data_IF_107544127302
#
_entry.id   IF_107544127302
#
_cell.length_a   1.000
_cell.length_b   1.000
_cell.length_c   1.000
_cell.angle_alpha   90.00
_cell.angle_beta   90.00
_cell.angle_gamma   90.00
#
_symmetry.space_group_name_H-M   'P 1'
#
loop_
_entity.id
_entity.type
_entity.pdbx_description
1 polymer ?
#
# COMPACT_ATOMS: atom_id res chain seq x y z
N UNK A 1 -9.53 33.20 -34.49
CA UNK A 1 -9.48 32.30 -33.97
C UNK A 1 -10.90 31.84 -33.94
N UNK A 2 -11.69 30.83 -34.92
CA UNK A 2 -13.04 30.70 -34.55
C UNK A 2 -13.73 29.47 -33.05
N UNK A 3 -15.02 30.46 -33.32
CA UNK A 3 -15.51 29.59 -31.39
C UNK A 3 -15.21 28.34 -31.19
N UNK A 4 -15.61 27.47 -32.15
CA UNK A 4 -14.93 26.04 -32.55
C UNK A 4 -13.76 25.84 -31.77
N UNK A 5 -13.00 26.39 -32.34
CA UNK A 5 -11.19 26.10 -32.51
C UNK A 5 -11.10 26.68 -30.74
N UNK A 6 -11.25 27.72 -30.51
CA UNK A 6 -11.45 27.95 -29.32
C UNK A 6 -11.87 27.28 -27.89
N UNK A 7 -13.21 26.47 -28.30
CA UNK A 7 -13.81 25.61 -27.21
C UNK A 7 -13.18 24.22 -27.63
N UNK A 8 -12.43 23.74 -28.38
CA UNK A 8 -11.51 22.58 -28.44
C UNK A 8 -10.32 22.79 -27.79
N UNK A 9 -9.58 23.72 -27.98
CA UNK A 9 -8.26 24.14 -26.86
C UNK A 9 -8.37 23.86 -25.32
N UNK A 10 -9.97 24.85 -25.33
CA UNK A 10 -10.32 24.58 -23.54
C UNK A 10 -10.47 23.60 -23.04
N UNK A 11 -10.75 22.05 -23.47
CA UNK A 11 -11.39 20.99 -23.60
C UNK A 11 -10.16 20.24 -23.57
N UNK A 12 -8.93 20.63 -24.67
CA UNK A 12 -8.21 20.05 -24.13
C UNK A 12 -6.65 20.07 -23.30
N UNK A 13 -6.70 21.80 -22.62
CA UNK A 13 -6.26 21.93 -21.98
C UNK A 13 -6.46 21.36 -20.20
N UNK A 14 -7.58 21.20 -20.68
CA UNK A 14 -9.07 20.91 -19.27
C UNK A 14 -8.44 19.13 -19.42
N UNK A 15 -8.32 18.40 -20.41
CA UNK A 15 -8.09 17.60 -20.46
C UNK A 15 -6.54 16.95 -19.89
N UNK A 16 -5.84 17.56 -20.45
CA UNK A 16 -4.46 17.51 -20.13
C UNK A 16 -4.62 18.07 -18.57
N UNK A 17 -4.74 18.90 -17.86
CA UNK A 17 -4.90 18.98 -16.49
C UNK A 17 -5.34 17.61 -15.53
N UNK A 18 -6.20 17.60 -16.08
CA UNK A 18 -7.48 16.33 -15.46
C UNK A 18 -6.33 15.40 -15.62
N UNK A 19 -5.38 14.88 -16.75
CA UNK A 19 -5.25 13.56 -16.73
C UNK A 19 -3.39 13.68 -15.88
N UNK A 20 -2.68 14.91 -15.59
CA UNK A 20 -1.76 15.04 -14.76
C UNK A 20 -2.33 15.04 -12.96
N UNK A 21 -3.81 15.46 -12.63
CA UNK A 21 -3.48 15.55 -11.54
C UNK A 21 -4.53 14.29 -11.12
N UNK A 22 -4.42 13.31 -11.88
CA UNK A 22 -5.60 11.71 -11.66
C UNK A 22 -4.70 11.33 -11.09
N UNK A 23 -3.02 10.97 -10.62
CA UNK A 23 -2.58 10.33 -9.58
C UNK A 23 -3.06 10.94 -8.29
N UNK A 24 -3.30 12.28 -8.11
CA UNK A 24 -3.96 12.88 -7.30
C UNK A 24 -5.33 12.62 -6.41
N UNK A 25 -5.93 12.55 -7.17
CA UNK A 25 -7.28 11.82 -7.13
C UNK A 25 -7.00 10.50 -6.88
N UNK A 26 -6.95 9.99 -7.47
CA UNK A 26 -6.36 8.30 -7.21
C UNK A 26 -6.07 7.75 -6.06
N UNK A 27 -5.17 8.75 -5.32
CA UNK A 27 -4.49 8.34 -4.52
C UNK A 27 -5.24 8.72 -2.69
N UNK A 28 -5.56 10.32 -2.84
CA UNK A 28 -6.24 10.59 -1.75
C UNK A 28 -7.83 10.45 -1.74
N UNK A 29 -8.37 9.91 -2.63
CA UNK A 29 -9.71 10.00 -3.09
C UNK A 29 -10.20 8.63 -3.21
N UNK A 30 -9.47 7.63 -3.33
CA UNK A 30 -9.79 6.62 -4.29
C UNK A 30 -8.93 4.99 -3.49
N UNK A 31 -7.75 5.68 -2.77
CA UNK A 31 -7.00 4.85 -2.33
C UNK A 31 -7.42 4.73 -0.94
N UNK A 32 -7.77 3.51 -0.16
CA UNK A 32 -7.80 3.38 1.07
C UNK A 32 -6.59 3.89 2.33
N UNK A 33 -7.37 4.48 3.15
CA UNK A 33 -5.80 4.29 4.04
C UNK A 33 -5.12 3.12 4.34
N UNK A 34 -5.58 1.96 4.51
CA UNK A 34 -4.90 0.82 4.41
C UNK A 34 -4.22 0.25 3.33
N UNK A 35 -4.65 0.50 2.49
CA UNK A 35 -3.83 0.47 1.18
C UNK A 35 -2.58 1.26 0.86
N UNK A 36 -3.02 2.54 1.60
CA UNK A 36 -1.96 3.71 1.14
C UNK A 36 -0.90 3.01 2.19
N UNK A 37 -1.01 2.86 3.68
CA UNK A 37 0.46 2.41 4.60
C UNK A 37 1.30 1.19 3.83
N UNK A 38 0.31 0.34 3.31
CA UNK A 38 1.08 -0.78 2.69
C UNK A 38 1.79 -0.19 1.25
N UNK A 39 1.30 0.72 0.62
CA UNK A 39 1.91 1.35 -0.67
C UNK A 39 3.04 2.44 -0.02
N UNK A 40 3.37 2.72 1.06
CA UNK A 40 4.08 3.51 1.74
C UNK A 40 5.37 2.40 2.37
N UNK A 41 5.29 1.18 3.03
CA UNK A 41 5.98 0.33 2.71
C UNK A 41 7.40 0.31 2.20
N UNK A 42 8.14 -0.70 2.90
CA UNK A 42 9.22 -1.25 1.73
C UNK A 42 8.65 -2.21 0.62
N UNK A 43 9.53 -2.47 -0.08
CA UNK A 43 9.55 -3.39 -1.38
C UNK A 43 9.27 -5.19 -1.00
N UNK A 44 10.28 -4.94 0.71
CA UNK A 44 10.29 -6.51 1.04
C UNK A 44 9.29 -6.45 1.54
N UNK A 45 8.41 -5.32 2.24
CA UNK A 45 7.44 -5.99 3.16
C UNK A 45 6.07 -5.77 2.51
N UNK A 46 6.17 -4.93 1.27
CA UNK A 46 5.15 -5.49 0.23
C UNK A 46 5.16 -7.27 -0.03
N UNK A 47 6.13 -7.42 -0.51
CA UNK A 47 6.13 -8.63 -1.12
C UNK A 47 5.76 -9.83 0.39
N UNK A 48 5.95 -9.83 1.38
CA UNK A 48 5.68 -10.97 2.19
C UNK A 48 4.29 -10.72 2.72
N UNK A 49 3.99 -9.19 2.21
CA UNK A 49 2.44 -9.02 2.88
C UNK A 49 1.93 -9.48 2.09
N UNK A 50 2.12 -9.35 0.50
CA UNK A 50 1.24 -10.07 -1.24
C UNK A 50 1.27 -11.62 -0.79
N UNK A 51 2.58 -12.16 -0.30
CA UNK A 51 2.40 -13.72 -0.03
C UNK A 51 1.66 -14.25 0.81
N UNK A 52 1.56 -13.94 1.72
CA UNK A 52 1.12 -13.76 3.34
C UNK A 52 -0.51 -13.86 2.39
N UNK A 53 -1.14 -13.02 2.18
CA UNK A 53 -2.80 -12.16 1.71
C UNK A 53 -2.92 -13.60 0.16
N UNK A 54 -2.05 -13.62 -0.60
CA UNK A 54 -2.58 -14.58 -1.96
C UNK A 54 -2.43 -16.17 -0.96
N UNK A 55 -1.21 -16.53 -0.10
CA UNK A 55 -1.63 -17.73 0.89
C UNK A 55 -2.54 -18.41 1.41
N UNK A 56 -3.12 -17.52 2.21
CA UNK A 56 -4.36 -16.94 2.98
C UNK A 56 -5.29 -17.34 1.91
N UNK A 57 -6.00 -16.56 1.14
CA UNK A 57 -7.18 -15.90 0.59
C UNK A 57 -7.18 -17.69 -0.50
N UNK A 58 -5.66 -18.30 -1.26
CA UNK A 58 -5.98 -19.80 -1.87
C UNK A 58 -6.10 -20.75 -1.20
N UNK A 59 -5.68 -20.84 0.67
CA UNK A 59 -6.10 -21.83 1.17
C UNK A 59 -7.90 -21.84 1.41
N UNK A 60 -8.14 -20.41 1.69
CA UNK A 60 -10.03 -20.61 1.55
C UNK A 60 -10.54 -20.47 0.48
N UNK A 61 -10.46 -20.46 -0.61
CA UNK A 61 -10.47 -20.90 -2.22
C UNK A 61 -10.58 -21.96 -1.87
N UNK A 62 -9.71 -23.30 -1.68
CA UNK A 62 -9.50 -24.44 -1.70
C UNK A 62 -10.13 -25.07 -0.57
N UNK A 63 -10.36 -24.44 0.79
CA UNK A 63 -11.59 -25.12 1.67
C UNK A 63 -12.69 -25.29 1.03
N UNK A 64 -13.41 -23.81 0.70
CA UNK A 64 -14.83 -23.17 0.10
C UNK A 64 -14.80 -24.45 -1.31
N UNK A 65 -14.28 -24.47 -2.21
CA UNK A 65 -14.44 -25.46 -2.93
C UNK A 65 -14.46 -27.14 -2.77
N UNK A 66 -13.93 -27.33 -1.34
CA UNK A 66 -13.91 -29.17 -1.34
C UNK A 66 -15.52 -28.79 -0.20
N UNK A 67 -15.67 -27.89 0.75
CA UNK A 67 -16.95 -27.83 1.53
C UNK A 67 -18.01 -28.26 0.24
N UNK A 68 -18.28 -27.39 -0.66
CA UNK A 68 -19.25 -27.35 -1.52
C UNK A 68 -18.39 -26.99 -2.98
N UNK A 69 -18.98 -28.62 -4.26
CA UNK A 69 -18.23 -28.32 -5.45
C UNK A 69 -18.90 -27.72 -6.27
N UNK A 70 -20.12 -27.02 -5.89
CA UNK A 70 -21.03 -26.32 -7.05
C UNK A 70 -20.54 -24.48 -6.63
N UNK A 71 -19.95 -24.57 -5.60
CA UNK A 71 -19.70 -23.47 -5.10
C UNK A 71 -18.78 -22.28 -6.92
N UNK A 72 -19.14 -20.89 -7.32
CA UNK A 72 -18.99 -20.42 -8.24
C UNK A 72 -17.94 -19.44 -7.88
N UNK A 73 -16.80 -19.48 -8.91
CA UNK A 73 -15.91 -17.88 -8.92
C UNK A 73 -16.88 -16.86 -8.79
N UNK A 74 -16.95 -16.29 -7.14
CA UNK A 74 -17.49 -14.53 -6.94
C UNK A 74 -17.42 -13.94 -8.29
N UNK A 75 -18.32 -12.73 -8.39
CA UNK A 75 -18.51 -11.52 -9.74
C UNK A 75 -17.60 -11.01 -9.75
N UNK A 76 -16.91 -10.39 -8.50
CA UNK A 76 -15.50 -9.73 -8.06
C UNK A 76 -14.01 -9.79 -8.61
N UNK A 77 -14.28 -11.22 -8.74
CA UNK A 77 -13.01 -11.43 -9.02
C UNK A 77 -12.92 -11.75 -11.01
N UNK A 78 -13.23 -10.64 -11.50
CA UNK A 78 -12.47 -10.93 -12.63
C UNK A 78 -11.39 -11.26 -12.83
N UNK A 79 -10.38 -10.92 -12.65
CA UNK A 79 -8.57 -11.40 -12.49
C UNK A 79 -8.38 -12.60 -12.77
N UNK A 80 -9.37 -13.28 -11.73
CA UNK A 80 -8.79 -14.42 -11.86
C UNK A 80 -9.80 -15.77 -12.98
N UNK A 81 -11.14 -14.83 -13.41
CA UNK A 81 -11.44 -15.73 -14.36
C UNK A 81 -10.70 -15.24 -15.18
N UNK A 82 -10.10 -14.21 -15.64
CA UNK A 82 -9.68 -14.09 -16.80
C UNK A 82 -8.04 -15.17 -17.02
N UNK A 83 -7.33 -15.42 -15.75
CA UNK A 83 -6.39 -16.14 -16.03
C UNK A 83 -6.75 -17.57 -16.43
N UNK A 84 -8.02 -18.11 -15.55
CA UNK A 84 -8.18 -19.46 -16.09
C UNK A 84 -8.92 -19.46 -17.68
N UNK A 85 -9.44 -18.38 -18.06
CA UNK A 85 -9.89 -18.51 -19.30
C UNK A 85 -8.74 -18.62 -20.02
N UNK A 86 -7.31 -17.90 -19.94
CA UNK A 86 -6.28 -18.14 -20.20
C UNK A 86 -5.43 -19.24 -20.50
N UNK A 87 -5.59 -19.87 -19.06
CA UNK A 87 -5.01 -21.39 -19.01
C UNK A 87 -6.01 -22.53 -19.62
N UNK A 88 -7.27 -22.59 -19.81
CA UNK A 88 -8.13 -22.76 -20.43
C UNK A 88 -8.07 -23.09 -21.95
N UNK A 89 -7.73 -21.85 -22.56
CA UNK A 89 -6.96 -21.86 -23.57
C UNK A 89 -5.41 -22.17 -24.30
N UNK A 90 -4.84 -22.61 -23.11
CA UNK A 90 -3.33 -23.10 -22.95
C UNK A 90 -3.27 -24.28 -23.27
N UNK A 91 -4.55 -24.84 -22.56
CA UNK A 91 -4.36 -26.42 -22.51
C UNK A 91 -5.83 -26.74 -23.60
N UNK A 92 -5.93 -26.21 -24.39
CA UNK A 92 -7.11 -26.46 -25.60
C UNK A 92 -8.87 -26.89 -25.14
N UNK A 93 -8.72 -26.74 -23.87
CA UNK A 93 -9.97 -26.47 -23.09
C UNK A 93 -11.09 -25.15 -23.40
N UNK A 94 -12.29 -26.00 -23.58
CA UNK A 94 -13.59 -25.24 -23.79
C UNK A 94 -13.71 -24.09 -22.61
N UNK A 95 -13.86 -22.91 -22.75
CA UNK A 95 -14.18 -21.83 -21.76
C UNK A 95 -15.83 -21.68 -21.59
N UNK A 96 -15.98 -22.25 -19.99
CA UNK A 96 -17.98 -21.52 -20.04
C UNK A 96 -18.23 -21.18 -18.81
N UNK A 97 -19.42 -20.22 -18.99
CA UNK A 97 -19.82 -19.36 -17.51
C UNK A 97 -21.26 -20.12 -17.65
N UNK A 98 -21.73 -20.53 -16.31
CA UNK A 98 -20.60 -20.20 -14.98
C UNK A 98 -19.89 -20.84 -14.36
N UNK A 99 -18.95 -20.40 -13.90
CA UNK A 99 -17.27 -21.45 -13.77
C UNK A 99 -17.65 -21.77 -12.08
N UNK A 100 -17.61 -22.83 -11.91
CA UNK A 100 -17.31 -23.53 -10.60
C UNK A 100 -15.79 -22.97 -9.71
N UNK A 101 -15.74 -22.98 -8.72
CA UNK A 101 -14.16 -22.73 -8.40
C UNK A 101 -13.62 -23.97 -8.53
N UNK A 102 -14.22 -24.83 -7.93
CA UNK A 102 -12.95 -26.32 -8.49
C UNK A 102 -12.73 -26.28 -9.39
N UNK A 103 -12.95 -26.00 -11.22
CA UNK A 103 -12.95 -26.25 -11.96
C UNK A 103 -11.59 -25.01 -12.57
N UNK A 104 -11.94 -23.83 -12.08
CA UNK A 104 -11.25 -22.85 -11.75
C UNK A 104 -9.73 -23.19 -11.23
N UNK A 105 -9.65 -23.75 -10.43
CA UNK A 105 -8.33 -24.14 -9.76
C UNK A 105 -7.84 -25.26 -10.27
N UNK A 106 -8.57 -26.03 -10.83
CA UNK A 106 -7.91 -27.00 -11.61
C UNK A 106 -7.24 -27.03 -12.55
N UNK A 107 -7.34 -25.53 -13.64
CA UNK A 107 -6.39 -25.06 -14.40
C UNK A 107 -5.37 -24.56 -14.08
N UNK A 108 -4.82 -24.36 -12.46
CA UNK A 108 -3.36 -24.46 -12.70
C UNK A 108 -2.88 -25.75 -12.40
N UNK A 109 -1.43 -25.78 -12.73
CA UNK A 109 -0.52 -26.86 -12.99
C UNK A 109 -0.18 -27.20 -11.34
N UNK A 110 -0.08 -26.29 -10.56
CA UNK A 110 0.10 -26.23 -8.82
C UNK A 110 -0.56 -25.19 -8.31
N UNK A 111 -0.55 -26.02 -6.46
CA UNK A 111 -0.93 -24.70 -5.40
C UNK A 111 0.20 -23.69 -5.93
N UNK A 112 1.28 -23.97 -6.21
CA UNK A 112 2.29 -22.82 -5.35
C UNK A 112 1.98 -21.88 -6.74
N UNK A 113 2.07 -22.32 -8.40
CA UNK A 113 1.53 -21.46 -9.01
C UNK A 113 0.69 -20.39 -9.15
N UNK A 114 -0.54 -20.78 -8.76
CA UNK A 114 -2.05 -20.53 -8.06
C UNK A 114 -1.36 -19.37 -7.10
N UNK A 115 -0.52 -19.88 -5.98
CA UNK A 115 -0.17 -18.75 -5.04
C UNK A 115 0.48 -17.72 -5.50
N UNK A 116 1.66 -17.74 -6.73
CA UNK A 116 2.48 -17.15 -6.98
C UNK A 116 1.57 -16.06 -7.86
N UNK A 117 0.36 -16.92 -8.67
CA UNK A 117 -0.12 -15.91 -9.47
C UNK A 117 -1.07 -14.63 -8.39
N UNK A 118 -1.98 -15.50 -7.64
CA UNK A 118 -2.29 -14.21 -6.50
C UNK A 118 -1.56 -12.98 -5.80
N UNK A 119 -0.55 -13.45 -5.54
CA UNK A 119 0.87 -12.74 -4.94
C UNK A 119 0.81 -11.71 -5.96
N UNK A 120 1.18 -11.71 -7.24
CA UNK A 120 1.30 -11.18 -8.43
C UNK A 120 0.31 -10.01 -8.09
N UNK A 121 -1.29 -10.62 -8.29
CA UNK A 121 -2.07 -9.86 -8.16
C UNK A 121 -2.14 -8.39 -6.76
N UNK A 122 -2.08 -9.57 -6.02
CA UNK A 122 -1.70 -8.47 -4.90
C UNK A 122 -0.72 -7.28 -4.72
N UNK A 123 0.29 -7.74 -4.80
CA UNK A 123 1.35 -6.92 -5.46
C UNK A 123 1.45 -5.95 -6.02
N UNK A 124 0.68 -6.70 -7.35
CA UNK A 124 0.82 -5.03 -8.57
C UNK A 124 -0.28 -4.21 -8.19
N UNK A 125 -1.14 -4.36 -7.59
CA UNK A 125 -1.92 -3.56 -7.13
C UNK A 125 -1.49 -2.93 -6.12
N UNK A 126 -0.87 -3.17 -5.35
CA UNK A 126 -0.06 -2.02 -3.81
C UNK A 126 0.50 -1.19 -4.68
N UNK A 127 2.01 -2.04 -5.81
CA UNK A 127 2.67 -1.01 -6.09
C UNK A 127 2.28 0.05 -7.33
N UNK A 128 0.79 -0.30 -8.08
CA UNK A 128 0.07 0.86 -8.73
C UNK A 128 -0.29 2.27 -7.72
N UNK A 129 -1.48 1.62 -6.49
CA UNK A 129 -1.15 2.90 -5.39
C UNK A 129 0.30 3.45 -4.70
N UNK A 130 1.69 2.84 -5.35
CA UNK A 130 2.51 3.58 -4.46
C UNK A 130 2.92 4.24 -5.70
N UNK A 131 3.06 3.87 -7.00
CA UNK A 131 2.81 4.67 -8.34
C UNK A 131 2.37 6.05 -8.46
N UNK A 132 0.46 6.03 -7.49
CA UNK A 132 -0.02 7.18 -7.59
C UNK A 132 0.45 7.70 -6.62
N UNK A 133 0.78 7.70 -5.70
CA UNK A 133 2.08 8.61 -4.32
C UNK A 133 2.77 9.20 -5.03
N UNK A 134 3.59 8.35 -5.19
CA UNK A 134 5.01 9.05 -6.12
C UNK A 134 4.72 10.49 -7.30
N UNK A 135 3.46 9.76 -8.31
CA UNK A 135 3.22 10.74 -8.95
C UNK A 135 2.15 11.86 -8.58
N UNK A 136 1.29 11.92 -7.18
CA UNK A 136 0.87 12.72 -7.07
C UNK A 136 1.12 13.78 -6.57
N UNK A 137 0.31 14.96 -6.49
CA UNK A 137 1.23 16.40 -6.06
C UNK A 137 0.83 16.21 -3.95
N UNK A 138 2.08 16.40 -3.66
CA UNK A 138 2.08 16.41 -2.58
C UNK A 138 1.16 17.41 -1.58
N UNK A 139 0.29 16.62 -0.81
CA UNK A 139 -0.07 17.86 0.01
C UNK A 139 0.95 18.59 1.01
N UNK A 140 1.64 19.65 1.81
CA UNK A 140 1.92 19.96 2.84
C UNK A 140 1.10 19.47 3.94
N UNK A 141 2.61 19.37 4.87
CA UNK A 141 1.97 18.90 5.98
C UNK A 141 0.69 19.82 6.69
N UNK A 142 0.60 21.21 6.54
CA UNK A 142 -0.64 21.86 7.13
C UNK A 142 -1.70 21.62 6.68
N UNK A 143 -1.80 21.12 5.08
CA UNK A 143 -2.97 20.69 4.54
C UNK A 143 -2.98 18.44 4.92
N UNK A 144 -2.10 18.29 4.92
CA UNK A 144 -2.24 16.66 5.22
C UNK A 144 -2.48 16.28 6.40
N UNK A 145 -2.83 17.29 7.16
CA UNK A 145 -3.21 16.93 8.56
C UNK A 145 -1.90 16.62 9.19
N UNK A 146 -1.16 17.25 10.44
CA UNK A 146 -0.17 16.76 11.01
C UNK A 146 -0.29 15.29 11.40
N UNK A 147 1.36 14.80 11.83
CA UNK A 147 1.38 13.56 12.21
C UNK A 147 1.92 13.99 13.85
N UNK A 148 1.26 13.18 14.62
CA UNK A 148 1.84 13.16 16.35
C UNK A 148 3.00 12.37 15.78
N UNK A 149 4.24 12.63 16.55
CA UNK A 149 5.25 11.36 16.59
C UNK A 149 5.27 11.17 17.98
N UNK A 150 4.90 10.22 18.88
CA UNK A 150 6.13 10.28 20.29
C UNK A 150 7.07 9.21 19.74
N UNK A 151 8.59 10.13 20.48
CA UNK A 151 9.19 9.33 20.38
C UNK A 151 9.70 9.13 22.39
N UNK A 152 9.89 7.93 22.85
CA UNK A 152 10.42 7.92 23.83
C UNK A 152 11.96 7.88 23.54
N UNK A 153 12.42 8.29 24.50
CA UNK A 153 14.32 8.31 24.64
C UNK A 153 13.89 7.06 25.92
N UNK A 154 15.08 6.25 25.33
CA UNK A 154 15.95 5.28 26.82
C UNK A 154 16.72 5.45 27.37
N UNK A 155 16.07 6.35 28.53
CA UNK A 155 17.02 6.75 29.77
C UNK A 155 17.80 5.68 30.41
N UNK A 156 17.59 4.51 30.85
CA UNK A 156 18.21 3.52 31.45
C UNK A 156 19.08 3.19 31.12
N UNK A 157 19.41 3.33 29.45
CA UNK A 157 20.74 3.27 28.84
C UNK A 157 22.22 4.05 29.33
N UNK A 158 21.57 5.30 29.17
CA UNK A 158 22.41 6.31 29.56
C UNK A 158 22.68 6.34 30.81
N UNK A 159 22.09 5.55 31.94
CA UNK A 159 22.16 5.94 33.39
C UNK A 159 22.85 4.48 33.83
N UNK A 160 22.85 4.00 33.50
CA UNK A 160 23.75 2.59 33.67
C UNK A 160 24.98 2.66 32.84
N UNK A 161 25.80 3.80 32.44
CA UNK A 161 27.20 3.94 31.82
C UNK A 161 27.66 5.29 33.02
N UNK A 162 26.74 6.14 33.77
CA UNK A 162 27.14 6.91 33.94
C UNK A 162 27.66 6.90 36.20
N UNK A 163 27.22 5.68 36.30
CA UNK A 163 27.55 5.63 38.17
C UNK A 163 26.41 6.37 39.10
N UNK A 164 26.08 5.58 39.93
CA UNK A 164 25.66 5.51 41.19
C UNK A 164 24.98 6.40 42.39
N UNK A 165 24.65 7.33 41.58
CA UNK A 165 23.94 8.46 42.69
C UNK A 165 22.66 9.00 42.26
N UNK A 166 21.36 9.19 43.36
CA UNK A 166 20.11 9.65 42.68
C UNK A 166 19.90 10.82 42.32
N UNK A 167 20.62 11.84 42.94
CA UNK A 167 20.60 13.37 42.72
C UNK A 167 21.51 13.39 41.50
N UNK A 168 22.68 12.86 41.23
CA UNK A 168 22.74 12.84 39.35
C UNK A 168 22.28 12.16 38.45
N UNK A 169 21.38 11.23 38.91
CA UNK A 169 20.44 10.59 38.13
C UNK A 169 19.05 11.48 37.74
N UNK A 170 18.74 12.42 38.25
CA UNK A 170 17.52 13.15 37.95
C UNK A 170 18.05 14.40 37.43
N UNK A 171 19.15 15.02 37.34
CA UNK A 171 19.96 15.80 36.65
C UNK A 171 20.37 15.25 35.25
N UNK A 172 21.39 14.32 34.87
CA UNK A 172 21.53 13.26 33.77
C UNK A 172 20.42 12.98 32.75
N UNK A 173 19.21 12.41 33.21
CA UNK A 173 17.64 12.44 32.70
C UNK A 173 17.38 13.86 32.02
N UNK A 174 17.20 14.98 32.67
CA UNK A 174 16.69 16.04 32.46
C UNK A 174 17.58 16.79 31.42
N UNK A 175 19.15 16.87 31.26
CA UNK A 175 20.21 17.02 30.17
C UNK A 175 19.82 16.04 28.95
N UNK A 176 19.79 15.09 29.16
CA UNK A 176 19.83 13.98 28.08
C UNK A 176 18.51 14.01 27.53
N UNK A 177 17.16 14.42 28.51
CA UNK A 177 16.34 14.85 27.61
C UNK A 177 16.28 16.27 26.53
N UNK A 178 16.49 17.18 27.51
CA UNK A 178 17.04 18.82 26.82
C UNK A 178 17.81 18.07 25.40
N UNK A 179 18.89 17.76 25.59
CA UNK A 179 19.45 17.29 24.40
C UNK A 179 18.58 16.15 23.17
N UNK A 180 18.07 15.67 23.50
CA UNK A 180 17.48 14.40 22.83
C UNK A 180 16.30 15.85 21.91
N UNK A 181 15.99 16.28 22.93
CA UNK A 181 15.07 17.37 22.65
C UNK A 181 15.17 18.34 20.96
N UNK A 182 16.47 19.10 21.48
CA UNK A 182 17.41 19.62 20.74
C UNK A 182 17.48 19.53 19.58
N UNK A 183 18.30 17.36 19.49
CA UNK A 183 18.56 17.62 18.15
C UNK A 183 17.28 16.66 17.41
N UNK A 184 16.44 16.41 17.72
CA UNK A 184 15.10 16.46 16.74
C UNK A 184 14.70 17.67 16.31
N UNK A 185 14.36 18.82 17.26
CA UNK A 185 14.10 20.12 16.70
C UNK A 185 15.40 20.22 15.47
N UNK A 186 16.45 20.59 16.07
CA UNK A 186 17.61 20.59 14.81
C UNK A 186 17.18 20.29 13.35
N UNK A 187 16.97 18.86 13.57
CA UNK A 187 16.38 17.83 12.76
C UNK A 187 15.26 18.21 11.85
N UNK A 188 14.23 18.23 12.50
CA UNK A 188 12.96 18.51 11.85
C UNK A 188 12.81 19.91 11.36
N UNK A 189 13.57 21.02 11.77
CA UNK A 189 13.78 22.47 11.01
C UNK A 189 14.79 22.05 9.79
N UNK A 190 15.70 21.16 9.79
CA UNK A 190 16.72 21.17 8.78
C UNK A 190 15.81 20.37 7.29
N UNK A 191 14.50 19.99 7.46
CA UNK A 191 13.60 19.30 6.68
C UNK A 191 12.43 20.28 6.19
N UNK A 192 12.68 21.47 6.42
CA UNK A 192 11.83 22.81 6.70
C UNK A 192 10.12 22.44 6.97
N UNK A 193 9.96 21.95 8.14
CA UNK A 193 8.99 21.45 8.72
C UNK A 193 8.71 22.59 9.25
N UNK A 194 8.02 23.41 9.23
CA UNK A 194 7.45 24.52 10.26
C UNK A 194 6.83 24.27 11.33
N UNK A 195 7.07 25.02 12.36
CA UNK A 195 6.81 24.76 13.90
C UNK A 195 6.73 23.48 14.28
N UNK A 196 7.52 22.68 14.74
CA UNK A 196 7.12 21.81 15.77
C UNK A 196 6.63 22.62 16.96
N UNK A 197 5.46 22.46 17.80
CA UNK A 197 5.12 22.41 18.95
C UNK A 197 5.57 21.87 19.61
#
# INVERSE_FOLDING_TARGET
MNKKSRLITIIAVLAVCFAFLWPTISWYARTPKEDQALALSTLENIKDYSNFKAASDVKAMVAAAKADPETLVPADQEWFKEQVKKNYKLENKKYSEPLKLVDALNSFASKTELVNFVEGVYRKKILKNKDFYKNSVKLGLDLSGGMNVIVKADLDAVIANQGDTPYVEETLKAEAMAQAVETLSNRIDRFGLSSPT
#
